data_IF_396107987335
#
_entry.id   IF_396107987335
#
_cell.length_a   1.000
_cell.length_b   1.000
_cell.length_c   1.000
_cell.angle_alpha   90.00
_cell.angle_beta   90.00
_cell.angle_gamma   90.00
#
_symmetry.space_group_name_H-M   'P 1'
#
loop_
_entity.id
_entity.type
_entity.pdbx_description
1 polymer ?
#
# COMPACT_ATOMS: atom_id res chain seq x y z
N UNK A 1 -28.63 9.65 -82.65
CA UNK A 1 -29.26 11.01 -83.11
C UNK A 1 -28.20 12.17 -82.42
N UNK A 2 -28.22 13.75 -83.18
CA UNK A 2 -27.83 14.68 -83.17
C UNK A 2 -28.35 15.30 -82.44
N UNK A 3 -28.38 16.05 -81.06
CA UNK A 3 -29.23 17.05 -80.43
C UNK A 3 -29.32 18.49 -81.07
N UNK A 4 -30.57 18.37 -81.65
CA UNK A 4 -31.23 19.59 -82.19
C UNK A 4 -31.35 20.71 -81.64
N UNK A 5 -30.93 22.38 -81.36
CA UNK A 5 -31.03 23.17 -80.83
C UNK A 5 -31.99 23.98 -81.94
N UNK A 6 -32.74 25.15 -81.48
CA UNK A 6 -33.85 25.57 -81.80
C UNK A 6 -33.89 27.07 -81.47
N UNK A 7 -33.54 28.16 -82.11
CA UNK A 7 -33.86 29.51 -81.40
C UNK A 7 -34.19 30.25 -82.06
N UNK A 8 -35.63 31.26 -81.53
CA UNK A 8 -36.78 32.04 -82.24
C UNK A 8 -36.08 33.11 -82.87
N UNK A 9 -35.99 33.20 -84.27
CA UNK A 9 -36.02 34.57 -84.93
C UNK A 9 -37.13 35.52 -84.89
N UNK A 10 -36.64 36.53 -84.44
CA UNK A 10 -37.76 37.31 -84.21
C UNK A 10 -38.52 38.43 -85.34
N UNK A 11 -37.46 38.15 -87.06
CA UNK A 11 -37.92 38.56 -88.28
C UNK A 11 -38.15 37.77 -88.98
N UNK A 12 -38.52 36.58 -89.00
CA UNK A 12 -39.60 35.56 -89.61
C UNK A 12 -40.21 34.53 -88.77
N UNK A 13 -40.73 34.87 -87.33
CA UNK A 13 -41.29 34.34 -86.30
C UNK A 13 -40.93 32.63 -86.93
N UNK A 14 -40.30 32.08 -86.91
CA UNK A 14 -39.34 31.06 -87.10
C UNK A 14 -38.99 30.41 -86.28
N UNK A 15 -38.82 29.17 -85.91
CA UNK A 15 -37.42 28.57 -84.85
C UNK A 15 -36.58 28.00 -85.85
N UNK A 16 -35.56 28.51 -86.01
CA UNK A 16 -33.98 27.96 -86.61
C UNK A 16 -33.67 27.04 -85.69
N UNK A 17 -32.86 26.19 -86.70
CA UNK A 17 -32.02 24.96 -85.90
C UNK A 17 -30.67 25.29 -86.33
N UNK A 18 -30.07 25.38 -84.81
CA UNK A 18 -28.26 25.78 -84.92
C UNK A 18 -27.98 24.35 -84.06
N UNK A 19 -26.44 23.94 -84.51
CA UNK A 19 -25.65 22.91 -84.21
C UNK A 19 -24.40 23.73 -83.82
N UNK A 20 -24.27 23.16 -82.40
CA UNK A 20 -23.07 24.14 -81.60
C UNK A 20 -21.93 23.71 -82.10
N UNK A 21 -20.98 24.71 -82.15
CA UNK A 21 -20.04 24.28 -82.25
C UNK A 21 -18.87 23.88 -81.71
N UNK A 22 -18.09 23.37 -81.88
CA UNK A 22 -16.77 21.98 -81.48
C UNK A 22 -16.32 22.65 -80.29
N UNK A 23 -15.73 24.55 -80.37
CA UNK A 23 -15.75 24.87 -78.91
C UNK A 23 -16.78 25.05 -78.17
N UNK A 24 -18.14 25.60 -78.25
CA UNK A 24 -19.35 25.35 -77.59
C UNK A 24 -19.92 24.46 -76.30
N UNK A 25 -19.74 23.16 -77.25
CA UNK A 25 -19.64 21.90 -76.78
C UNK A 25 -18.80 22.01 -75.63
N UNK A 26 -17.92 21.95 -75.97
CA UNK A 26 -16.00 21.32 -75.13
C UNK A 26 -16.27 22.64 -73.65
N UNK A 27 -16.83 24.02 -73.81
CA UNK A 27 -17.38 24.89 -73.15
C UNK A 27 -18.56 24.70 -71.94
N UNK A 28 -19.63 23.50 -73.16
CA UNK A 28 -20.56 23.17 -71.96
C UNK A 28 -20.04 22.08 -70.98
N UNK A 29 -19.19 21.10 -71.56
CA UNK A 29 -18.93 20.13 -70.81
C UNK A 29 -17.56 20.74 -69.65
N UNK A 30 -16.80 21.16 -70.03
CA UNK A 30 -15.47 21.89 -69.33
C UNK A 30 -16.99 22.68 -67.85
N UNK A 31 -17.60 22.94 -68.30
CA UNK A 31 -18.47 23.88 -66.96
C UNK A 31 -19.02 22.96 -66.41
N UNK A 32 -19.85 21.81 -66.86
CA UNK A 32 -20.75 20.64 -66.45
C UNK A 32 -19.25 20.16 -65.23
N UNK A 33 -18.18 19.99 -65.96
CA UNK A 33 -17.28 18.86 -64.80
C UNK A 33 -17.10 20.09 -63.81
N UNK A 34 -16.52 21.64 -64.30
CA UNK A 34 -16.57 22.30 -62.82
C UNK A 34 -17.48 22.58 -61.70
N UNK A 35 -18.93 22.51 -62.05
CA UNK A 35 -20.19 22.16 -61.66
C UNK A 35 -19.88 20.73 -60.66
N UNK A 36 -19.92 20.20 -61.42
CA UNK A 36 -19.57 18.48 -60.75
C UNK A 36 -18.43 18.41 -59.73
N UNK A 37 -17.39 19.18 -60.26
CA UNK A 37 -16.11 19.21 -59.48
C UNK A 37 -16.51 19.80 -57.80
N UNK A 38 -16.98 20.86 -58.06
CA UNK A 38 -17.49 21.53 -56.60
C UNK A 38 -18.44 21.12 -55.67
N UNK A 39 -19.18 20.46 -56.26
CA UNK A 39 -20.08 19.47 -55.69
C UNK A 39 -19.60 18.67 -55.01
N UNK A 40 -18.25 18.25 -55.77
CA UNK A 40 -17.89 16.57 -55.14
C UNK A 40 -16.92 17.10 -54.13
N UNK A 41 -16.34 18.31 -54.47
CA UNK A 41 -15.62 18.66 -53.10
C UNK A 41 -16.38 19.51 -51.86
N UNK A 42 -17.62 19.68 -52.40
CA UNK A 42 -17.70 20.17 -50.92
C UNK A 42 -18.87 18.85 -50.47
N UNK A 43 -19.58 17.82 -50.92
CA UNK A 43 -19.86 16.72 -50.40
C UNK A 43 -18.60 15.58 -49.60
N UNK A 44 -17.50 16.07 -50.32
CA UNK A 44 -16.52 15.59 -49.30
C UNK A 44 -16.15 16.53 -47.80
N UNK A 45 -15.75 17.50 -47.99
CA UNK A 45 -16.10 18.65 -47.02
C UNK A 45 -16.97 18.44 -46.14
N UNK A 46 -18.40 17.94 -46.59
CA UNK A 46 -19.35 17.51 -45.59
C UNK A 46 -19.26 16.00 -44.93
N UNK A 47 -18.33 14.97 -45.60
CA UNK A 47 -18.19 14.18 -45.24
C UNK A 47 -16.98 14.05 -43.78
N UNK A 48 -16.46 15.22 -44.24
CA UNK A 48 -15.39 14.95 -43.04
C UNK A 48 -15.56 15.59 -42.17
N UNK A 49 -16.01 16.65 -42.18
CA UNK A 49 -17.03 17.59 -41.00
C UNK A 49 -17.97 16.50 -40.29
N UNK A 50 -18.77 15.73 -40.55
CA UNK A 50 -19.47 14.52 -40.07
C UNK A 50 -19.09 13.48 -39.64
N UNK A 51 -18.22 12.76 -40.55
CA UNK A 51 -17.63 11.45 -40.30
C UNK A 51 -15.94 11.68 -39.73
N UNK A 52 -15.03 12.79 -39.81
CA UNK A 52 -14.22 13.14 -39.37
C UNK A 52 -12.87 12.48 -40.28
N UNK A 53 -11.71 12.64 -40.46
CA UNK A 53 -10.50 12.48 -40.89
C UNK A 53 -10.03 10.94 -40.16
N UNK A 54 -9.97 9.83 -41.37
CA UNK A 54 -9.09 8.39 -40.34
C UNK A 54 -8.13 8.61 -39.54
N UNK A 55 -7.48 9.55 -39.51
CA UNK A 55 -6.09 10.34 -38.90
C UNK A 55 -7.00 10.18 -37.62
N UNK A 56 -7.45 11.59 -37.72
CA UNK A 56 -8.48 12.01 -36.82
C UNK A 56 -9.02 10.94 -35.59
N UNK A 57 -9.45 9.78 -35.83
CA UNK A 57 -10.35 8.67 -35.20
C UNK A 57 -9.12 7.71 -35.02
N UNK A 58 -7.89 7.75 -35.00
CA UNK A 58 -6.75 7.20 -34.77
C UNK A 58 -6.05 8.24 -33.55
N UNK A 59 -5.48 9.35 -33.60
CA UNK A 59 -5.40 10.20 -32.85
C UNK A 59 -6.22 10.42 -31.53
N UNK A 60 -7.45 10.23 -31.92
CA UNK A 60 -8.30 10.46 -30.56
C UNK A 60 -8.33 9.24 -29.84
N UNK A 61 -8.04 7.70 -30.53
CA UNK A 61 -8.17 6.76 -29.70
C UNK A 61 -6.70 6.34 -29.10
N UNK A 62 -6.12 7.18 -29.69
CA UNK A 62 -4.53 7.49 -29.22
C UNK A 62 -4.35 8.32 -27.48
N UNK A 63 -5.22 9.25 -27.76
CA UNK A 63 -5.19 10.18 -26.92
C UNK A 63 -6.02 9.32 -25.66
N UNK A 64 -7.31 8.68 -25.98
CA UNK A 64 -7.52 7.72 -24.72
C UNK A 64 -7.58 6.58 -24.62
N UNK A 65 -6.57 5.91 -25.10
CA UNK A 65 -5.21 5.18 -24.61
C UNK A 65 -4.22 5.96 -23.59
N UNK A 66 -3.76 7.14 -24.47
CA UNK A 66 -2.59 7.50 -22.68
C UNK A 66 -3.30 8.03 -21.81
N UNK A 67 -4.57 8.19 -21.91
CA UNK A 67 -5.50 9.18 -20.83
C UNK A 67 -5.66 7.77 -20.02
N UNK A 68 -6.28 6.86 -20.17
CA UNK A 68 -6.32 5.25 -19.98
C UNK A 68 -5.31 5.32 -19.03
N UNK A 69 -3.84 4.82 -19.85
CA UNK A 69 -2.65 4.48 -19.23
C UNK A 69 -1.92 5.57 -18.13
N UNK A 70 -2.67 6.85 -18.00
CA UNK A 70 -2.33 7.63 -16.87
C UNK A 70 -2.62 7.58 -15.50
N UNK A 71 -4.51 7.23 -16.19
CA UNK A 71 -5.29 6.66 -14.78
C UNK A 71 -4.84 5.57 -13.94
N UNK A 72 -4.12 4.44 -14.97
CA UNK A 72 -3.56 3.65 -14.31
C UNK A 72 -2.77 3.75 -13.72
N UNK A 73 -1.37 4.50 -13.95
CA UNK A 73 -0.48 4.78 -13.24
C UNK A 73 -0.25 5.63 -12.37
N UNK A 74 -1.35 6.62 -12.01
CA UNK A 74 -1.82 7.15 -11.04
C UNK A 74 -2.35 6.83 -10.03
N UNK A 75 -3.36 5.52 -10.63
CA UNK A 75 -3.66 4.31 -9.49
C UNK A 75 -2.18 3.52 -8.55
N UNK A 76 -1.44 3.13 -9.62
CA UNK A 76 -0.33 2.51 -8.69
C UNK A 76 0.87 3.44 -7.93
N UNK A 77 0.62 4.63 -8.38
CA UNK A 77 1.44 5.57 -7.66
C UNK A 77 0.46 5.50 -6.52
N UNK A 78 -0.56 5.73 -5.92
CA UNK A 78 -1.64 5.67 -4.99
C UNK A 78 -1.01 4.47 -4.12
N UNK A 79 -1.24 3.13 -4.56
CA UNK A 79 -1.08 2.51 -4.28
C UNK A 79 0.69 1.93 -3.72
N UNK A 80 1.75 2.75 -4.55
CA UNK A 80 2.87 2.79 -4.16
C UNK A 80 3.33 3.73 -2.70
N UNK A 81 2.31 4.70 -2.93
CA UNK A 81 2.38 5.65 -1.51
C UNK A 81 1.57 5.00 -0.37
N UNK A 82 0.52 4.12 -0.41
CA UNK A 82 0.40 3.42 0.78
C UNK A 82 1.56 2.37 1.48
N UNK A 83 1.99 1.45 0.41
CA UNK A 83 3.12 0.73 0.70
C UNK A 83 4.01 1.94 1.71
N UNK A 84 4.75 3.13 0.94
CA UNK A 84 5.16 3.58 1.72
C UNK A 84 5.04 3.79 3.39
N UNK A 85 3.89 4.58 3.73
CA UNK A 85 3.18 4.63 4.43
C UNK A 85 3.48 4.04 5.62
N UNK A 86 3.55 2.39 4.79
CA UNK A 86 3.02 1.22 5.85
C UNK A 86 4.70 0.69 6.46
N UNK A 87 5.93 1.51 4.98
CA UNK A 87 7.07 1.38 5.77
C UNK A 87 7.55 2.45 6.64
N UNK A 88 7.66 3.26 6.53
CA UNK A 88 7.08 4.74 7.07
C UNK A 88 6.99 4.75 8.75
N UNK A 89 5.59 3.88 8.71
CA UNK A 89 4.88 3.68 10.14
C UNK A 89 6.07 2.32 11.11
N UNK A 90 6.46 1.37 9.94
CA UNK A 90 6.79 0.54 10.76
C UNK A 90 8.36 0.76 11.09
N UNK A 91 9.22 1.63 10.26
CA UNK A 91 10.28 2.59 10.96
C UNK A 91 10.06 3.47 12.40
N UNK A 92 8.90 3.90 12.64
CA UNK A 92 8.76 4.67 13.54
C UNK A 92 8.30 3.89 14.50
N UNK A 93 7.72 3.19 14.59
CA UNK A 93 7.04 2.29 15.85
C UNK A 93 7.76 1.08 16.18
N UNK A 94 8.64 0.76 15.00
CA UNK A 94 9.56 -0.80 15.25
C UNK A 94 10.57 -0.13 15.58
N UNK A 95 11.33 -0.18 14.47
CA UNK A 95 12.99 0.50 14.62
C UNK A 95 13.32 1.34 15.32
N UNK A 96 13.04 2.23 15.20
CA UNK A 96 13.17 3.65 15.91
C UNK A 96 12.67 3.97 17.79
N UNK A 97 11.71 2.88 18.11
CA UNK A 97 11.21 2.37 19.40
C UNK A 97 12.58 1.82 19.66
N UNK A 98 12.97 0.51 18.64
CA UNK A 98 14.19 -0.42 19.21
C UNK A 98 15.00 0.22 19.43
N UNK A 99 15.81 1.38 18.60
CA UNK A 99 17.45 2.13 18.87
C UNK A 99 17.05 3.40 19.61
N UNK A 100 15.87 3.26 20.61
CA UNK A 100 15.13 4.60 21.13
C UNK A 100 14.96 5.88 20.52
N UNK A 101 15.52 5.94 19.06
CA UNK A 101 15.35 6.54 18.32
C UNK A 101 14.13 8.09 18.20
N UNK A 102 14.37 9.20 18.12
CA UNK A 102 13.12 9.95 17.72
C UNK A 102 12.46 9.64 16.35
N UNK A 103 11.34 9.26 15.93
CA UNK A 103 10.65 9.47 14.76
C UNK A 103 10.83 10.33 14.11
N UNK A 104 10.73 10.40 12.58
CA UNK A 104 10.92 11.05 11.26
C UNK A 104 9.57 11.74 11.37
N UNK A 105 9.79 12.93 11.80
CA UNK A 105 8.55 14.11 11.57
C UNK A 105 7.61 14.03 10.06
N UNK A 106 6.28 14.14 9.64
CA UNK A 106 5.84 14.07 8.87
C UNK A 106 6.49 15.64 7.85
N UNK A 107 6.49 16.67 8.57
CA UNK A 107 7.45 17.68 7.82
C UNK A 107 8.32 17.43 7.06
N UNK A 108 9.80 16.35 7.45
CA UNK A 108 10.68 16.39 6.99
C UNK A 108 10.37 15.07 5.77
N UNK A 109 9.32 14.11 6.27
CA UNK A 109 8.98 13.18 5.03
C UNK A 109 8.13 13.85 3.62
N UNK A 110 7.22 14.88 4.12
CA UNK A 110 6.49 14.75 3.40
C UNK A 110 7.15 16.86 2.76
N UNK A 111 8.54 17.03 2.99
CA UNK A 111 8.81 18.63 3.01
C UNK A 111 8.66 18.42 1.19
N UNK A 112 8.36 19.89 0.29
CA UNK A 112 8.43 19.84 -0.48
C UNK A 112 9.76 20.65 -0.84
N UNK A 113 9.75 20.55 -2.19
CA UNK A 113 10.82 21.66 -3.17
C UNK A 113 10.03 22.82 -3.00
N UNK A 114 10.59 23.97 -2.32
CA UNK A 114 10.14 25.26 -2.29
C UNK A 114 10.49 25.68 -3.81
N UNK A 115 9.56 26.31 -4.06
CA UNK A 115 9.69 26.47 -5.53
C UNK A 115 8.15 26.81 -6.92
N UNK A 116 7.83 28.09 -7.15
CA UNK A 116 6.23 28.56 -7.15
C UNK A 116 5.79 27.55 -8.65
N UNK A 117 7.01 27.34 -9.65
CA UNK A 117 6.32 26.90 -11.00
C UNK A 117 7.12 25.57 -11.61
N UNK A 118 7.34 24.81 -10.72
CA UNK A 118 7.91 23.20 -10.91
C UNK A 118 6.64 22.77 -12.42
N UNK A 119 5.38 22.80 -12.07
CA UNK A 119 4.41 22.18 -12.92
C UNK A 119 3.47 23.25 -14.40
N UNK A 120 4.44 23.98 -14.19
CA UNK A 120 3.47 25.71 -15.00
C UNK A 120 3.70 25.13 -16.91
N UNK A 121 4.94 24.23 -17.01
CA UNK A 121 5.21 23.68 -18.46
C UNK A 121 3.94 22.54 -18.64
N UNK A 122 3.54 22.05 -17.84
CA UNK A 122 2.38 20.75 -17.30
C UNK A 122 0.99 21.38 -17.62
N UNK A 123 0.84 22.59 -17.27
CA UNK A 123 -0.63 23.23 -17.28
C UNK A 123 -0.84 23.60 -19.09
N UNK A 124 0.26 23.71 -19.66
CA UNK A 124 0.00 24.21 -21.07
C UNK A 124 -0.39 22.60 -21.69
N UNK A 125 -0.32 21.88 -21.21
CA UNK A 125 -0.62 20.23 -21.67
C UNK A 125 -2.19 20.19 -21.73
N UNK A 126 -2.71 19.35 -22.69
CA UNK A 126 -3.89 18.87 -22.85
C UNK A 126 -4.29 17.50 -21.60
N UNK A 127 -5.09 17.68 -20.98
CA UNK A 127 -5.53 16.81 -19.50
C UNK A 127 -4.43 17.34 -18.72
N UNK A 128 -3.66 18.49 -18.28
CA UNK A 128 -2.73 19.46 -17.70
C UNK A 128 -3.11 18.56 -16.18
N UNK A 129 -4.58 18.41 -15.32
CA UNK A 129 -4.77 18.21 -14.31
C UNK A 129 -4.27 16.68 -13.88
N UNK A 130 -4.43 16.00 -14.90
CA UNK A 130 -4.12 14.31 -14.64
C UNK A 130 -2.82 14.44 -14.82
N UNK A 131 -1.87 15.04 -15.31
CA UNK A 131 -0.61 15.09 -15.70
C UNK A 131 -0.03 15.64 -14.52
N UNK A 132 -0.56 16.65 -14.42
CA UNK A 132 0.09 17.54 -12.92
C UNK A 132 0.21 16.65 -11.24
N UNK A 133 -1.09 16.31 -11.10
CA UNK A 133 -1.32 15.11 -10.06
C UNK A 133 -0.53 14.13 -9.75
N UNK A 134 -0.62 13.58 -11.27
CA UNK A 134 0.75 11.87 -11.53
C UNK A 134 1.95 12.20 -10.83
N UNK A 135 2.38 13.54 -11.68
CA UNK A 135 3.57 13.98 -11.16
C UNK A 135 4.16 14.65 -9.98
N UNK A 136 3.08 15.10 -9.65
CA UNK A 136 3.19 15.23 -8.29
C UNK A 136 2.96 14.18 -7.29
N UNK A 137 2.32 13.27 -7.28
CA UNK A 137 2.58 12.10 -7.01
C UNK A 137 3.71 11.19 -6.65
N UNK A 138 4.41 11.04 -7.76
CA UNK A 138 5.88 10.45 -8.18
C UNK A 138 6.61 11.45 -7.69
N UNK A 139 6.83 12.57 -7.50
CA UNK A 139 7.81 13.49 -6.87
C UNK A 139 7.55 12.95 -5.47
N UNK A 140 6.33 13.17 -4.96
CA UNK A 140 6.46 13.33 -3.69
C UNK A 140 7.25 11.78 -3.06
N UNK A 141 6.43 10.81 -3.53
CA UNK A 141 6.95 9.14 -3.95
C UNK A 141 8.37 9.24 -3.65
N UNK A 142 9.15 9.69 -4.90
CA UNK A 142 10.37 10.16 -5.16
C UNK A 142 11.14 10.19 -3.49
N UNK A 143 10.82 11.60 -3.05
CA UNK A 143 11.38 12.09 -2.19
C UNK A 143 11.24 11.76 -0.49
N UNK A 144 10.03 10.91 -0.20
CA UNK A 144 9.49 9.97 0.35
C UNK A 144 10.82 8.72 0.94
N UNK A 145 10.94 8.32 -0.33
CA UNK A 145 11.71 6.72 -0.69
C UNK A 145 13.26 7.64 -0.18
N UNK A 146 13.53 8.47 -0.91
CA UNK A 146 14.86 8.90 -0.34
C UNK A 146 15.36 9.22 1.18
N UNK A 147 14.14 10.07 1.71
CA UNK A 147 14.10 10.00 3.40
C UNK A 147 13.81 9.06 4.05
N UNK A 148 13.34 7.42 3.69
CA UNK A 148 13.18 6.51 3.74
C UNK A 148 14.62 5.32 3.92
N UNK A 149 15.30 6.22 2.86
CA UNK A 149 16.19 4.82 2.34
C UNK A 149 17.40 6.02 3.32
N UNK A 150 17.62 6.60 3.68
CA UNK A 150 18.38 7.93 4.60
C UNK A 150 18.09 7.42 6.03
N UNK A 151 16.47 7.28 6.71
CA UNK A 151 16.49 6.79 8.41
C UNK A 151 17.01 4.71 8.09
N UNK A 152 16.89 4.43 7.48
CA UNK A 152 17.16 2.66 7.31
C UNK A 152 18.85 2.88 7.17
N UNK A 153 19.54 3.63 6.75
CA UNK A 153 20.71 3.97 6.83
C UNK A 153 21.18 4.14 8.10
N UNK A 154 19.95 4.93 8.96
CA UNK A 154 20.80 5.34 10.29
C UNK A 154 20.19 4.22 11.11
N UNK A 155 19.37 3.71 11.08
CA UNK A 155 18.94 2.26 11.71
C UNK A 155 19.83 1.32 11.90
N UNK A 156 20.83 1.32 10.52
CA UNK A 156 21.44 0.04 10.39
C UNK A 156 22.64 0.51 11.25
N UNK A 157 22.97 1.91 11.29
CA UNK A 157 24.37 2.35 12.05
C UNK A 157 24.08 2.09 13.50
N UNK A 158 22.67 2.53 14.20
CA UNK A 158 22.11 2.21 15.67
C UNK A 158 22.47 0.57 15.52
N UNK A 159 22.01 -0.43 14.86
CA UNK A 159 22.18 -1.52 14.97
C UNK A 159 23.51 -2.10 15.56
N UNK A 160 24.56 -1.49 14.40
CA UNK A 160 26.31 -1.41 14.55
C UNK A 160 27.08 -1.37 15.72
N UNK A 161 26.55 -0.35 16.12
CA UNK A 161 26.90 0.25 17.45
C UNK A 161 26.34 0.37 18.93
N UNK A 162 24.91 -0.97 18.52
CA UNK A 162 24.29 -1.52 19.95
C UNK A 162 24.33 -2.86 19.41
N UNK A 163 25.10 -3.99 19.22
CA UNK A 163 25.14 -5.11 19.46
C UNK A 163 24.52 -5.91 20.29
N UNK A 164 25.34 -5.07 21.68
CA UNK A 164 24.03 -5.59 22.94
C UNK A 164 22.62 -5.37 22.75
N UNK A 165 22.32 -4.64 22.77
CA UNK A 165 21.02 -4.11 22.78
C UNK A 165 20.22 -4.87 21.98
N UNK A 166 20.46 -5.28 20.40
CA UNK A 166 20.18 -6.28 19.24
C UNK A 166 19.73 -7.32 19.86
N UNK A 167 20.00 -8.11 20.97
CA UNK A 167 20.55 -9.61 21.37
C UNK A 167 18.95 -9.14 23.23
N UNK A 168 18.94 -7.98 23.60
CA UNK A 168 17.91 -7.63 24.31
C UNK A 168 16.41 -7.28 23.68
N UNK A 169 16.24 -7.21 22.35
CA UNK A 169 15.25 -6.99 21.88
C UNK A 169 14.16 -8.31 22.16
N UNK A 170 12.74 -8.13 22.39
CA UNK A 170 12.21 -9.25 22.54
C UNK A 170 11.81 -10.06 21.05
N UNK A 171 12.95 -10.21 20.40
CA UNK A 171 12.45 -10.40 18.41
C UNK A 171 11.67 -11.94 18.08
N UNK A 172 11.50 -12.88 19.15
CA UNK A 172 11.57 -13.97 18.81
C UNK A 172 10.02 -14.47 19.48
N UNK A 173 9.21 -15.19 19.27
CA UNK A 173 8.01 -15.80 19.64
C UNK A 173 8.06 -16.80 20.84
N UNK A 174 7.38 -16.44 21.85
CA UNK A 174 7.67 -17.01 23.43
C UNK A 174 7.57 -18.88 22.93
N UNK A 175 7.01 -19.58 22.27
CA UNK A 175 6.53 -20.52 22.07
C UNK A 175 6.84 -20.67 20.86
N UNK A 176 7.71 -22.14 20.29
CA UNK A 176 8.13 -22.38 18.75
C UNK A 176 6.64 -22.73 18.66
N UNK A 177 6.09 -22.10 17.40
CA UNK A 177 4.90 -21.59 16.60
C UNK A 177 5.40 -21.53 14.97
N UNK A 178 6.72 -22.23 14.48
CA UNK A 178 6.89 -22.18 13.03
C UNK A 178 5.74 -22.32 12.35
N UNK A 179 4.86 -22.70 12.50
CA UNK A 179 3.77 -23.58 11.56
C UNK A 179 2.24 -22.99 11.50
N UNK A 180 2.34 -21.96 12.95
CA UNK A 180 1.56 -21.15 13.13
C UNK A 180 0.08 -22.17 13.44
N UNK A 181 -0.04 -23.44 14.30
CA UNK A 181 -0.64 -24.35 14.56
C UNK A 181 -0.54 -24.38 16.34
N UNK A 182 -0.01 -22.94 16.73
CA UNK A 182 -0.61 -22.77 18.06
C UNK A 182 -1.31 -21.34 17.84
N UNK A 183 -2.66 -21.42 17.74
CA UNK A 183 -3.69 -19.80 17.87
C UNK A 183 -2.90 -18.86 18.69
N UNK A 184 -2.74 -17.55 18.17
CA UNK A 184 -2.55 -16.78 18.77
C UNK A 184 -3.60 -15.61 18.85
N UNK A 185 -4.11 -15.61 20.15
CA UNK A 185 -5.43 -14.47 20.48
C UNK A 185 -5.20 -12.67 20.81
N UNK A 186 -4.99 -11.94 19.61
CA UNK A 186 -4.07 -10.91 19.95
C UNK A 186 -4.50 -9.59 20.74
N UNK A 187 -3.61 -8.64 20.36
CA UNK A 187 -3.94 -7.61 21.66
C UNK A 187 -4.92 -6.30 21.56
N UNK A 188 -5.35 -5.83 22.36
CA UNK A 188 -6.32 -4.89 21.73
C UNK A 188 -7.82 -5.40 22.54
N UNK A 189 -9.19 -4.16 22.33
CA UNK A 189 -10.46 -4.48 23.10
C UNK A 189 -10.65 -6.06 22.20
N UNK A 190 -11.14 -6.91 23.44
CA UNK A 190 -11.80 -8.26 22.89
C UNK A 190 -12.98 -8.33 24.06
N UNK A 191 -14.12 -9.43 24.01
CA UNK A 191 -15.02 -9.85 24.63
C UNK A 191 -13.72 -11.07 26.08
N UNK A 192 -14.39 -10.26 27.16
CA UNK A 192 -12.99 -11.02 28.01
C UNK A 192 -14.62 -12.34 28.08
N UNK A 193 -13.61 -13.40 27.77
CA UNK A 193 -14.32 -14.44 27.85
C UNK A 193 -14.78 -15.22 29.39
N UNK A 194 -14.53 -14.58 30.30
CA UNK A 194 -15.85 -14.83 31.55
C UNK A 194 -16.24 -14.10 31.82
N UNK A 195 -16.36 -13.39 31.15
CA UNK A 195 -17.59 -11.98 32.00
C UNK A 195 -18.47 -11.40 30.74
N UNK A 196 -18.08 -11.94 29.04
CA UNK A 196 -19.08 -11.21 28.10
C UNK A 196 -18.66 -10.00 28.18
N UNK A 197 -17.62 -9.25 28.77
CA UNK A 197 -17.69 -7.71 28.71
C UNK A 197 -16.72 -7.15 27.74
N UNK A 198 -16.91 -5.91 27.28
CA UNK A 198 -15.42 -5.61 26.09
C UNK A 198 -14.16 -5.15 27.00
N UNK A 199 -13.23 -5.54 26.84
CA UNK A 199 -11.93 -5.57 27.70
C UNK A 199 -10.80 -5.71 27.26
N UNK A 200 -10.02 -4.51 27.67
CA UNK A 200 -8.95 -4.57 26.55
C UNK A 200 -7.57 -5.58 27.24
N UNK A 201 -7.31 -6.29 26.20
CA UNK A 201 -6.21 -7.51 26.36
C UNK A 201 -4.79 -7.07 25.92
N UNK A 202 -3.86 -6.66 27.14
CA UNK A 202 -2.89 -5.86 26.72
C UNK A 202 -1.15 -6.98 26.50
N UNK A 203 -1.51 -8.14 25.51
CA UNK A 203 -0.53 -9.18 25.45
C UNK A 203 -1.48 -10.07 24.25
N UNK A 204 -1.09 -11.26 24.28
CA UNK A 204 -1.12 -11.71 23.36
C UNK A 204 -1.09 -13.16 23.92
N UNK A 205 -2.16 -14.11 23.55
CA UNK A 205 -1.97 -15.18 24.65
C UNK A 205 -1.62 -16.72 22.94
N UNK A 206 -1.16 -18.09 23.37
CA UNK A 206 -0.65 -18.57 22.63
C UNK A 206 -0.88 -19.91 23.19
N UNK A 207 -2.07 -20.43 22.33
CA UNK A 207 -2.77 -21.51 22.98
C UNK A 207 -1.76 -22.94 22.59
N UNK A 208 -1.76 -24.16 23.43
CA UNK A 208 -0.47 -24.65 23.58
C UNK A 208 -0.74 -25.86 24.69
N UNK A 209 -0.09 -27.19 24.59
CA UNK A 209 0.31 -28.29 25.40
C UNK A 209 0.74 -27.74 26.61
N UNK A 210 0.03 -28.01 27.71
CA UNK A 210 0.46 -28.00 29.23
C UNK A 210 1.88 -28.36 28.73
N UNK A 211 3.11 -27.36 30.07
CA UNK A 211 4.40 -28.08 30.02
C UNK A 211 5.09 -27.92 28.42
N UNK A 212 4.52 -27.48 27.31
CA UNK A 212 5.46 -27.20 26.53
C UNK A 212 6.66 -26.08 26.66
N UNK A 213 7.64 -25.97 25.72
CA UNK A 213 8.68 -25.21 26.22
C UNK A 213 7.88 -23.76 25.95
N UNK A 214 8.66 -22.41 27.05
CA UNK A 214 8.49 -21.20 26.83
C UNK A 214 9.67 -20.81 26.91
N UNK A 215 10.44 -19.70 26.01
CA UNK A 215 11.04 -19.46 25.10
C UNK A 215 11.33 -17.62 26.46
N UNK A 216 12.83 -17.75 26.69
CA UNK A 216 13.13 -16.23 26.89
C UNK A 216 13.28 -15.30 25.17
N UNK A 217 12.44 -14.22 25.25
CA UNK A 217 12.17 -13.92 23.74
C UNK A 217 13.43 -13.00 23.15
N UNK A 218 14.13 -12.35 24.30
CA UNK A 218 15.49 -11.76 24.72
C UNK A 218 16.42 -11.84 25.29
N UNK A 219 17.50 -11.32 25.39
CA UNK A 219 18.73 -11.63 26.39
C UNK A 219 18.28 -10.23 27.45
N UNK A 220 18.26 -11.04 28.76
CA UNK A 220 18.08 -10.01 29.56
C UNK A 220 18.28 -10.80 31.35
N UNK A 221 17.06 -10.34 32.54
CA UNK A 221 17.59 -10.57 33.83
C UNK A 221 16.07 -10.66 33.97
N UNK A 222 15.98 -12.72 34.85
CA UNK A 222 14.26 -12.80 35.40
C UNK A 222 14.52 -11.43 36.70
N UNK A 223 13.85 -10.67 36.51
CA UNK A 223 13.46 -9.67 37.77
C UNK A 223 11.95 -9.86 38.80
N UNK A 224 11.26 -11.33 37.88
CA UNK A 224 10.10 -11.77 38.98
C UNK A 224 10.14 -12.68 38.53
N UNK A 225 9.65 -13.72 39.62
CA UNK A 225 9.72 -15.42 39.23
C UNK A 225 8.49 -15.57 40.53
N UNK A 226 7.03 -16.29 40.56
CA UNK A 226 6.22 -16.27 41.54
C UNK A 226 4.89 -16.14 40.91
N UNK A 227 3.95 -16.91 42.06
CA UNK A 227 2.29 -16.40 41.97
C UNK A 227 2.42 -14.58 41.88
N UNK A 228 1.93 -14.47 40.52
CA UNK A 228 1.06 -13.18 40.40
C UNK A 228 -0.61 -13.15 40.34
N UNK A 229 -0.97 -12.90 40.99
CA UNK A 229 -2.60 -12.90 41.15
C UNK A 229 -3.62 -13.83 40.47
N UNK A 230 -4.37 -12.90 39.46
CA UNK A 230 -5.15 -13.17 38.02
C UNK A 230 -3.95 -13.79 36.69
N UNK A 231 -2.43 -13.86 36.74
CA UNK A 231 -1.67 -13.96 35.73
C UNK A 231 -0.91 -15.69 36.23
N UNK A 232 -1.36 -16.31 37.59
CA UNK A 232 -0.98 -17.04 37.99
C UNK A 232 0.52 -17.11 38.04
N UNK A 233 1.33 -18.60 37.92
CA UNK A 233 3.06 -18.40 37.75
C UNK A 233 3.17 -17.84 36.24
N UNK A 234 4.14 -16.84 37.19
CA UNK A 234 4.25 -15.59 36.31
C UNK A 234 6.26 -15.43 36.21
N UNK A 235 6.53 -15.24 34.82
CA UNK A 235 7.98 -14.56 35.09
C UNK A 235 7.92 -13.33 34.28
N UNK A 236 9.10 -12.89 35.02
CA UNK A 236 9.22 -10.97 34.05
C UNK A 236 10.59 -10.90 33.82
N UNK A 237 11.16 -10.90 32.51
CA UNK A 237 12.89 -10.54 32.24
C UNK A 237 12.43 -9.34 31.69
N UNK A 238 13.92 -8.61 32.56
CA UNK A 238 14.03 -7.23 32.02
C UNK A 238 15.13 -7.19 30.80
N UNK A 239 15.06 -6.90 30.00
CA UNK A 239 15.95 -6.93 28.68
C UNK A 239 17.13 -6.08 29.33
N UNK A 240 17.03 -4.65 29.50
CA UNK A 240 17.53 -3.57 29.83
C UNK A 240 16.69 -2.29 28.40
N UNK A 241 17.22 -1.36 28.43
CA UNK A 241 17.01 -0.51 27.16
C UNK A 241 14.98 -0.42 27.32
N UNK A 242 14.94 -0.46 28.24
CA UNK A 242 13.60 -0.04 28.69
C UNK A 242 12.48 -1.37 28.45
N UNK A 243 12.75 -2.20 27.49
CA UNK A 243 12.32 -3.28 27.36
C UNK A 243 11.83 -4.41 28.50
N UNK A 244 11.04 -4.97 29.01
CA UNK A 244 9.93 -5.79 29.87
C UNK A 244 9.52 -6.74 28.87
N UNK A 245 9.37 -8.35 29.57
CA UNK A 245 8.47 -8.83 29.03
C UNK A 245 7.85 -9.75 30.20
N UNK A 246 6.61 -10.36 29.86
CA UNK A 246 6.08 -10.81 30.74
C UNK A 246 5.08 -12.50 30.45
N UNK A 247 5.71 -13.39 30.79
CA UNK A 247 5.09 -14.73 30.77
C UNK A 247 4.40 -15.41 32.11
N UNK A 248 2.78 -15.66 31.66
CA UNK A 248 1.87 -15.70 32.56
C UNK A 248 1.24 -17.03 32.61
N UNK A 249 0.53 -17.99 33.27
CA UNK A 249 -0.27 -18.80 33.26
C UNK A 249 0.78 -20.00 32.70
N UNK A 250 1.98 -20.03 33.96
CA UNK A 250 2.80 -21.17 33.61
C UNK A 250 2.62 -22.25 34.61
N UNK A 251 3.02 -23.91 34.23
CA UNK A 251 3.06 -24.69 34.82
C UNK A 251 4.40 -24.67 35.90
N UNK A 252 5.24 -24.54 35.82
CA UNK A 252 6.62 -24.49 36.40
C UNK A 252 7.68 -23.85 35.16
N UNK A 253 8.87 -23.31 36.56
CA UNK A 253 9.71 -22.38 35.87
C UNK A 253 11.08 -23.55 36.15
N UNK A 254 11.86 -22.85 34.50
CA UNK A 254 12.85 -23.76 34.43
C UNK A 254 14.03 -22.86 34.38
N UNK A 255 13.70 -21.79 34.91
CA UNK A 255 14.86 -20.31 35.03
C UNK A 255 14.73 -20.45 36.99
N UNK A 256 15.83 -19.23 37.05
CA UNK A 256 15.68 -18.47 38.33
C UNK A 256 15.80 -17.45 38.38
N UNK A 257 15.39 -16.79 39.64
CA UNK A 257 15.26 -15.19 39.90
C UNK A 257 16.44 -14.49 39.95
N UNK A 258 16.76 -13.80 39.16
CA UNK A 258 17.56 -12.63 39.22
C UNK A 258 19.04 -13.76 38.02
N UNK A 259 18.35 -14.64 37.43
CA UNK A 259 19.33 -15.38 36.63
C UNK A 259 19.60 -14.13 35.36
N UNK A 260 20.45 -14.47 34.66
CA UNK A 260 20.91 -13.75 33.30
C UNK A 260 20.13 -14.73 32.45
N UNK A 261 19.23 -14.41 31.30
CA UNK A 261 18.70 -15.60 30.32
C UNK A 261 19.54 -14.94 28.83
N UNK A 262 19.87 -15.63 27.96
CA UNK A 262 19.59 -15.52 26.40
C UNK A 262 18.28 -15.92 25.99
N UNK A 263 18.32 -14.58 24.56
CA UNK A 263 17.12 -15.32 23.80
C UNK A 263 16.89 -16.58 23.26
N UNK A 264 16.02 -17.15 22.91
CA UNK A 264 15.58 -18.94 22.96
C UNK A 264 15.94 -19.87 23.92
N UNK A 265 16.63 -19.23 25.09
CA UNK A 265 16.60 -20.21 26.68
C UNK A 265 15.12 -20.54 27.04
N UNK A 266 15.04 -21.75 27.11
CA UNK A 266 13.96 -22.00 28.33
C UNK A 266 13.95 -21.65 29.58
N UNK A 267 12.62 -21.08 29.67
CA UNK A 267 12.38 -20.40 30.79
C UNK A 267 11.26 -21.24 31.72
N UNK A 268 10.49 -21.81 31.42
CA UNK A 268 9.33 -22.22 31.70
C UNK A 268 8.87 -23.21 31.23
N UNK A 269 7.32 -24.17 31.39
CA UNK A 269 6.38 -24.61 30.49
C UNK A 269 4.86 -23.89 30.81
N UNK A 270 4.62 -23.79 29.80
CA UNK A 270 3.17 -23.65 29.35
C UNK A 270 2.17 -24.27 30.20
N UNK A 271 1.03 -23.70 31.34
CA UNK A 271 0.52 -24.05 31.92
C UNK A 271 -0.76 -23.40 31.41
N UNK A 272 -2.13 -23.65 33.05
CA UNK A 272 -3.26 -23.20 33.18
C UNK A 272 -3.37 -22.41 34.02
N UNK A 273 -2.28 -21.76 35.07
CA UNK A 273 -2.65 -21.13 36.25
C UNK A 273 -3.02 -20.05 36.44
N UNK A 274 -3.48 -19.87 37.26
CA UNK A 274 -4.24 -18.29 37.49
C UNK A 274 -5.63 -18.10 37.18
N UNK A 275 -6.09 -16.84 36.62
CA UNK A 275 -6.95 -17.20 35.73
C UNK A 275 -7.44 -17.46 34.20
N UNK A 276 -7.52 -18.70 33.77
CA UNK A 276 -6.77 -19.48 32.17
C UNK A 276 -8.30 -19.90 32.82
N UNK A 277 -9.06 -20.04 31.00
CA UNK A 277 -9.74 -20.93 30.74
C UNK A 277 -9.39 -22.19 29.81
N UNK A 278 -8.22 -22.24 29.82
CA UNK A 278 -7.52 -23.73 29.59
C UNK A 278 -5.93 -23.87 29.18
N UNK A 279 -5.08 -24.59 28.45
CA UNK A 279 -3.78 -24.38 28.36
C UNK A 279 -2.98 -23.19 27.49
N UNK A 280 -3.11 -22.10 27.99
CA UNK A 280 -2.00 -21.46 27.08
C UNK A 280 -0.87 -20.60 27.80
N UNK A 281 -0.32 -19.56 27.09
CA UNK A 281 0.74 -18.70 27.71
C UNK A 281 0.32 -17.63 27.37
N UNK A 282 0.18 -16.87 28.50
CA UNK A 282 -0.14 -14.90 28.24
C UNK A 282 1.57 -14.33 28.16
N UNK A 283 1.75 -13.16 27.04
CA UNK A 283 2.79 -12.99 26.70
C UNK A 283 2.36 -11.49 26.50
N UNK A 284 2.69 -10.60 27.16
CA UNK A 284 3.53 -9.29 27.26
C UNK A 284 4.79 -8.49 26.65
N UNK A 285 4.71 -7.75 25.93
CA UNK A 285 6.05 -6.63 25.86
C UNK A 285 5.79 -5.25 26.08
N UNK A 286 6.49 -4.59 27.19
CA UNK A 286 6.36 -3.51 27.30
C UNK A 286 8.14 -2.66 27.05
N UNK A 287 7.33 -1.38 26.97
CA UNK A 287 8.61 -0.58 26.24
C UNK A 287 7.97 0.65 26.79
N UNK A 288 9.26 0.87 27.60
CA UNK A 288 9.51 2.36 29.06
C UNK A 288 8.06 2.28 29.66
N UNK A 289 7.90 1.65 30.14
CA UNK A 289 6.68 0.85 30.90
C UNK A 289 5.14 0.82 30.77
N UNK A 290 5.07 1.12 29.47
CA UNK A 290 3.83 1.19 28.37
C UNK A 290 3.55 -0.63 27.68
N UNK A 291 2.65 -0.85 27.76
CA UNK A 291 2.19 -2.49 27.07
C UNK A 291 2.01 -2.15 25.39
N UNK A 292 2.68 -2.75 24.80
CA UNK A 292 2.61 -2.66 23.28
C UNK A 292 2.37 -3.78 22.66
N UNK A 293 1.53 -3.84 21.38
CA UNK A 293 1.13 -5.26 20.74
C UNK A 293 2.56 -5.74 20.36
N UNK A 294 2.93 -7.27 20.61
CA UNK A 294 3.79 -8.33 20.80
C UNK A 294 4.18 -8.38 19.43
N UNK A 295 2.78 -8.88 18.59
CA UNK A 295 2.96 -8.83 16.94
C UNK A 295 3.94 -8.21 16.27
N UNK A 296 4.03 -7.07 16.84
CA UNK A 296 5.32 -6.23 15.93
C UNK A 296 6.60 -7.03 16.46
N UNK A 297 7.16 -7.63 17.22
CA UNK A 297 8.90 -8.01 17.67
C UNK A 297 9.02 -9.30 16.99
N UNK A 298 7.90 -10.32 16.00
CA UNK A 298 8.26 -11.51 15.79
C UNK A 298 9.19 -11.93 14.63
N UNK A 299 9.94 -10.71 14.00
CA UNK A 299 10.53 -10.64 12.83
C UNK A 299 11.77 -11.66 12.54
N UNK A 300 12.23 -12.23 14.01
CA UNK A 300 13.59 -13.30 13.34
C UNK A 300 12.83 -14.61 13.00
N UNK A 301 11.53 -14.87 13.17
CA UNK A 301 10.72 -16.11 13.50
C UNK A 301 10.16 -16.77 12.50
N UNK A 302 9.65 -15.37 11.48
CA UNK A 302 9.07 -15.77 10.44
C UNK A 302 9.15 -14.94 9.28
N UNK A 303 8.86 -15.71 7.92
CA UNK A 303 8.87 -15.01 6.66
C UNK A 303 7.87 -14.00 6.74
N UNK A 304 7.86 -12.94 5.64
CA UNK A 304 6.75 -12.35 5.25
C UNK A 304 5.58 -12.48 5.49
N UNK A 305 5.24 -13.50 4.73
CA UNK A 305 4.04 -14.68 4.39
C UNK A 305 3.40 -15.02 5.35
N UNK A 306 4.07 -15.72 6.15
CA UNK A 306 4.24 -16.20 7.90
C UNK A 306 3.78 -15.38 8.70
N UNK A 307 4.24 -13.93 8.91
CA UNK A 307 4.08 -12.52 9.35
C UNK A 307 2.74 -12.31 9.13
N UNK A 308 2.41 -11.84 7.39
CA UNK A 308 0.86 -11.49 7.63
C UNK A 308 -0.20 -12.28 8.04
N UNK A 309 0.12 -13.65 7.68
CA UNK A 309 -1.00 -14.71 8.16
C UNK A 309 -0.94 -14.60 9.41
N UNK A 310 -0.20 -14.43 10.50
CA UNK A 310 -0.02 -14.19 12.12
C UNK A 310 -1.07 -12.93 12.46
N UNK A 311 -0.75 -11.87 12.03
CA UNK A 311 -1.25 -10.49 12.16
C UNK A 311 -3.13 -11.02 11.81
N UNK A 312 -2.93 -11.85 10.54
CA UNK A 312 -4.65 -12.13 10.09
C UNK A 312 -5.43 -13.22 11.49
N UNK A 313 -4.71 -14.33 11.71
CA UNK A 313 -4.73 -14.65 13.03
C UNK A 313 -5.20 -14.09 13.71
N UNK A 314 -4.17 -13.18 14.60
CA UNK A 314 -4.20 -12.68 15.54
C UNK A 314 -5.23 -11.88 15.75
N UNK A 315 -5.97 -10.74 14.63
CA UNK A 315 -7.13 -9.51 14.67
C UNK A 315 -8.22 -10.65 14.63
N UNK A 316 -8.62 -11.61 14.22
CA UNK A 316 -9.38 -12.77 13.56
C UNK A 316 -10.24 -13.33 14.91
N UNK A 317 -9.31 -13.09 15.96
CA UNK A 317 -9.50 -13.77 17.35
C UNK A 317 -10.13 -12.77 18.00
N UNK A 318 -10.10 -11.54 18.05
CA UNK A 318 -10.86 -10.82 18.59
C UNK A 318 -12.69 -11.04 18.74
N UNK A 319 -12.98 -11.60 17.92
CA UNK A 319 -14.57 -12.27 17.30
C UNK A 319 -14.62 -13.28 18.03
N UNK A 320 -13.89 -14.16 18.33
CA UNK A 320 -13.97 -15.52 18.84
C UNK A 320 -13.67 -16.06 20.63
N UNK A 321 -14.21 -16.64 21.28
CA UNK A 321 -14.03 -16.91 22.97
C UNK A 321 -13.02 -17.54 22.87
N UNK A 322 -12.01 -17.11 24.06
CA UNK A 322 -10.81 -17.79 24.14
C UNK A 322 -10.83 -19.32 24.63
#
# INVERSE_FOLDING_TARGET
MRKVYYIYNPRTQTYDRIYPTVRQRALSIARRLFIGMGLGAGAFILLLIIFGSPSEKELRMENSQLTAQYHVLSKRLDEALGVMQDIQQRDDNLYRVIFQADPISEVIRKAGYGGTNRYEELMEMANAELVVSTTKKMDLLRRQLYVQSRSFDDVVAMCKNHDEMLKCIPAIQPVANKKLRQTASGYGVRIDPIYGSAKFHGGMDFSAHQGTDVYATGDGIVVKMGWDGAYGNTIIIDHGFGYKTVYAHLKDFRTKLRKKVVRGEVIGGVGSTGRSTGPHLHYEVHVKGQRVNPVNYYFMDLSAEDYDKMIQIAANHGKVFD
#
